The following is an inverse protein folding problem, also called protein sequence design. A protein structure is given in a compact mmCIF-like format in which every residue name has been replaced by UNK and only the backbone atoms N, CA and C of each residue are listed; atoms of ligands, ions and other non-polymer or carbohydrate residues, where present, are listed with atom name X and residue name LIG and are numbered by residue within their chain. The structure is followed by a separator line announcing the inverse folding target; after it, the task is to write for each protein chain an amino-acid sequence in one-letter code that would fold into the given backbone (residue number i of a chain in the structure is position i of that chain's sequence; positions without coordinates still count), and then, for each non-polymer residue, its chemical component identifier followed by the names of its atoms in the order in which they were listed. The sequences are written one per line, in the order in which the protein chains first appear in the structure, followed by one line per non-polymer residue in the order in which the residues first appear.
data_IF_457673450899
#
_entry.id   IF_457673450899
#
_cell.length_a   1.000
_cell.length_b   1.000
_cell.length_c   1.000
_cell.angle_alpha   90.00
_cell.angle_beta   90.00
_cell.angle_gamma   90.00
#
_symmetry.space_group_name_H-M   'P 1'
#
loop_
_entity.id
_entity.type
_entity.pdbx_description
1 polymer ?
#
# COMPACT_ATOMS: atom_id res chain seq x y z
N UNK A 1 3.58 -17.38 23.10
CA UNK A 1 2.24 -17.72 22.62
C UNK A 1 1.96 -16.57 21.82
N UNK A 2 2.01 -16.53 20.87
CA UNK A 2 1.87 -16.17 19.30
C UNK A 2 -0.13 -16.31 19.35
N UNK A 3 -0.56 -14.91 19.99
CA UNK A 3 -2.34 -15.25 20.00
C UNK A 3 -2.01 -14.56 18.41
N UNK A 4 -2.55 -15.39 17.06
CA UNK A 4 -2.80 -15.11 15.74
C UNK A 4 -3.49 -14.18 15.91
N UNK A 5 -3.11 -12.85 16.25
CA UNK A 5 -4.04 -12.09 15.35
C UNK A 5 -4.82 -12.73 14.15
N UNK A 6 -6.12 -12.13 13.64
CA UNK A 6 -6.42 -12.69 12.39
C UNK A 6 -6.05 -11.73 11.30
N UNK A 7 -5.42 -12.44 10.70
CA UNK A 7 -4.68 -12.31 9.10
C UNK A 7 -5.28 -11.05 8.36
N UNK A 8 -6.46 -10.45 8.92
CA UNK A 8 -7.61 -9.47 7.82
C UNK A 8 -7.79 -8.66 9.41
N UNK A 9 -8.85 -7.36 8.27
CA UNK A 9 -9.49 -6.15 8.81
C UNK A 9 -10.30 -6.14 8.08
N UNK A 10 -11.72 -5.28 8.84
CA UNK A 10 -12.58 -5.22 8.34
C UNK A 10 -12.74 -3.36 8.37
N UNK A 11 -13.14 -2.56 7.36
CA UNK A 11 -14.10 -2.03 7.25
C UNK A 11 -15.54 -1.50 7.04
N UNK A 12 -16.35 -0.64 8.15
CA UNK A 12 -17.74 -0.91 7.50
C UNK A 12 -17.52 0.26 6.94
N UNK A 13 -18.58 0.58 5.80
CA UNK A 13 -19.41 1.94 5.14
C UNK A 13 -20.49 1.55 5.47
N UNK A 14 -21.38 2.84 5.79
CA UNK A 14 -22.73 2.62 5.79
C UNK A 14 -23.47 0.88 6.00
N UNK A 15 -23.12 0.33 7.36
CA UNK A 15 -23.41 -1.01 7.73
C UNK A 15 -23.08 -1.88 6.56
N UNK A 16 -22.61 -2.13 5.12
CA UNK A 16 -21.88 -3.02 4.89
C UNK A 16 -20.42 -3.35 5.46
N UNK A 17 -19.86 -4.29 5.79
CA UNK A 17 -18.35 -4.29 6.14
C UNK A 17 -18.14 -5.55 5.39
N UNK A 18 -16.91 -4.76 5.18
CA UNK A 18 -15.89 -5.53 4.36
C UNK A 18 -14.73 -6.06 4.68
N UNK A 19 -14.44 -7.30 3.94
CA UNK A 19 -13.04 -7.80 4.59
C UNK A 19 -12.11 -7.18 3.80
N UNK A 20 -10.87 -6.96 4.60
CA UNK A 20 -9.37 -7.11 3.97
C UNK A 20 -8.26 -7.38 4.48
N UNK A 21 -7.32 -7.88 3.81
CA UNK A 21 -6.29 -8.34 4.47
C UNK A 21 -4.98 -8.38 3.81
N UNK A 22 -3.46 -8.87 4.27
CA UNK A 22 -1.80 -8.67 3.73
C UNK A 22 -2.89 -9.09 2.15
N UNK A 23 -3.42 -9.26 1.46
CA UNK A 23 -3.51 -9.90 -0.12
C UNK A 23 -3.82 -8.74 -1.04
N UNK A 24 -4.28 -7.31 0.07
CA UNK A 24 -4.60 -6.76 -0.62
C UNK A 24 -3.75 -5.61 -1.38
N UNK A 25 -2.90 -5.88 -0.84
CA UNK A 25 -1.39 -5.10 -0.39
C UNK A 25 -1.22 -4.52 -1.66
N UNK A 26 -1.48 -5.21 -3.31
CA UNK A 26 -1.46 -4.49 -4.66
C UNK A 26 -2.18 -3.66 -4.99
N UNK A 27 -3.39 -3.43 -4.15
CA UNK A 27 -4.11 -2.21 -4.09
C UNK A 27 -3.38 -1.10 -3.71
N UNK A 28 -2.46 -0.99 -2.84
CA UNK A 28 -1.76 0.15 -2.24
C UNK A 28 -0.32 0.08 -3.31
N UNK A 29 -0.11 -1.06 -4.08
CA UNK A 29 1.17 -0.52 -4.82
C UNK A 29 0.90 0.16 -6.39
N UNK A 30 -0.21 -0.27 -6.45
CA UNK A 30 -0.89 0.01 -7.74
C UNK A 30 -1.26 1.45 -7.72
N UNK A 31 -2.07 2.14 -6.89
CA UNK A 31 -2.35 3.86 -6.72
C UNK A 31 -0.80 4.62 -6.14
N UNK A 32 -0.20 4.03 -5.47
CA UNK A 32 1.39 4.82 -5.70
C UNK A 32 1.66 4.62 -7.13
N UNK A 33 1.94 3.81 -7.68
CA UNK A 33 2.27 3.64 -9.12
C UNK A 33 1.50 4.68 -9.98
N UNK A 34 0.17 4.63 -10.27
CA UNK A 34 -0.50 5.45 -10.56
C UNK A 34 -0.14 7.14 -10.43
N UNK A 35 0.32 7.21 -9.24
CA UNK A 35 1.07 9.15 -8.76
C UNK A 35 2.02 8.98 -9.23
N UNK A 36 3.06 7.96 -9.59
CA UNK A 36 4.15 8.23 -9.85
C UNK A 36 3.93 8.37 -11.73
N UNK A 37 2.60 7.81 -12.42
CA UNK A 37 2.45 7.63 -14.00
C UNK A 37 2.13 9.49 -14.14
N UNK A 38 1.22 9.55 -13.57
CA UNK A 38 0.75 11.01 -13.40
C UNK A 38 2.37 12.12 -13.14
N UNK A 39 2.80 11.75 -12.38
CA UNK A 39 3.96 12.40 -12.45
C UNK A 39 5.35 12.58 -13.66
N UNK A 40 4.90 11.76 -14.25
CA UNK A 40 6.02 11.39 -15.09
C UNK A 40 4.82 11.75 -16.42
N UNK A 41 3.34 11.93 -16.52
CA UNK A 41 3.09 12.36 -17.71
C UNK A 41 2.52 11.27 -18.56
N UNK A 42 2.29 10.31 -18.09
CA UNK A 42 1.69 9.02 -18.93
C UNK A 42 0.33 9.02 -18.59
N UNK A 43 -0.14 8.35 -19.76
CA UNK A 43 -1.72 8.01 -19.64
C UNK A 43 -1.80 6.53 -18.37
N UNK A 44 -3.19 7.22 -17.69
CA UNK A 44 -3.74 6.16 -16.94
C UNK A 44 -4.85 5.55 -17.36
N UNK A 45 -4.92 4.23 -17.98
CA UNK A 45 -6.36 3.97 -18.43
C UNK A 45 -6.77 3.21 -17.35
N UNK A 46 -6.82 4.01 -16.30
CA UNK A 46 -7.63 3.72 -15.08
C UNK A 46 -8.68 4.14 -14.82
N UNK A 47 -10.42 4.02 -14.49
CA UNK A 47 -11.17 5.07 -14.15
C UNK A 47 -11.35 5.55 -12.89
N UNK A 48 -11.10 4.69 -11.94
CA UNK A 48 -11.11 4.49 -10.50
C UNK A 48 -9.84 5.08 -9.77
N UNK A 49 -9.17 5.78 -10.78
CA UNK A 49 -8.28 6.39 -10.00
C UNK A 49 -8.37 7.41 -9.09
N UNK A 50 -8.01 8.17 -8.02
CA UNK A 50 -8.59 8.96 -7.12
C UNK A 50 -7.08 9.96 -7.00
N UNK A 51 -6.92 11.15 -7.58
CA UNK A 51 -5.41 11.36 -7.37
C UNK A 51 -4.71 11.86 -6.34
N UNK A 52 -5.96 12.02 -5.36
CA UNK A 52 -5.77 12.49 -3.56
C UNK A 52 -5.11 11.16 -2.81
N UNK A 53 -5.72 10.27 -2.82
CA UNK A 53 -5.68 8.80 -2.45
C UNK A 53 -4.67 8.32 -3.00
N UNK A 54 -4.32 8.23 -4.43
CA UNK A 54 -2.76 7.80 -4.93
C UNK A 54 -1.94 8.68 -4.74
N UNK A 55 -1.65 9.53 -4.41
CA UNK A 55 -0.53 10.47 -3.93
C UNK A 55 -0.67 10.29 -2.43
N UNK A 56 -1.46 10.03 -1.58
CA UNK A 56 -1.06 10.27 -0.07
C UNK A 56 -0.76 8.25 0.03
N UNK A 57 -1.15 7.55 -0.50
CA UNK A 57 -0.72 6.20 -0.76
C UNK A 57 0.65 6.09 -1.07
N UNK A 58 1.16 7.27 -2.26
CA UNK A 58 2.36 7.21 -2.99
C UNK A 58 3.40 7.64 -1.37
N UNK A 59 3.07 8.63 -0.98
CA UNK A 59 3.66 9.73 0.59
C UNK A 59 4.44 8.61 1.45
N UNK A 60 3.28 7.51 1.89
CA UNK A 60 3.26 6.59 2.95
C UNK A 60 3.95 5.70 2.23
N UNK A 61 4.36 5.11 1.10
CA UNK A 61 4.66 4.16 0.71
C UNK A 61 6.16 4.35 0.50
N UNK A 62 6.65 5.25 -0.09
CA UNK A 62 7.88 6.29 -0.14
C UNK A 62 8.39 6.69 1.59
N UNK A 63 8.01 7.11 2.63
CA UNK A 63 8.45 6.95 3.35
C UNK A 63 8.38 6.10 4.61
N UNK A 64 7.60 4.56 4.24
CA UNK A 64 7.47 3.15 4.99
C UNK A 64 8.94 2.28 3.90
N UNK A 65 9.34 2.77 2.71
CA UNK A 65 10.23 2.58 1.84
C UNK A 65 11.95 3.16 2.13
N UNK A 66 11.93 3.96 2.55
CA UNK A 66 12.97 5.02 3.06
C UNK A 66 13.20 4.98 4.49
N UNK A 67 12.52 4.71 5.22
CA UNK A 67 12.82 4.84 6.86
C UNK A 67 11.95 3.45 7.65
N UNK A 68 11.14 2.74 7.07
CA UNK A 68 10.22 1.72 7.60
C UNK A 68 8.94 2.53 8.24
N UNK A 69 9.05 1.78 9.85
CA UNK A 69 8.07 2.09 10.64
C UNK A 69 8.61 3.75 11.35
N UNK A 70 8.57 4.72 10.60
CA UNK A 70 9.26 6.05 11.42
C UNK A 70 7.67 6.57 12.13
N UNK A 71 8.31 7.56 12.84
CA UNK A 71 7.54 8.39 13.71
C UNK A 71 6.87 9.51 12.81
N UNK A 72 7.58 10.05 11.30
CA UNK A 72 6.70 10.64 10.75
C UNK A 72 5.45 9.60 10.00
N UNK A 73 5.67 8.66 9.70
CA UNK A 73 5.06 7.85 9.24
C UNK A 73 3.32 7.59 10.07
N UNK A 74 3.83 7.57 11.46
CA UNK A 74 3.08 6.89 12.33
C UNK A 74 1.70 8.37 12.36
N UNK A 75 2.90 9.81 12.51
CA UNK A 75 2.24 10.83 12.52
C UNK A 75 1.03 11.35 11.16
N UNK A 76 1.75 11.12 10.35
CA UNK A 76 0.87 11.17 8.80
C UNK A 76 -0.62 10.32 8.75
N UNK A 77 -0.46 8.80 9.41
CA UNK A 77 -1.34 8.14 9.56
C UNK A 77 -2.23 8.26 10.56
N UNK A 78 -1.85 8.77 11.41
CA UNK A 78 -2.41 9.11 12.88
C UNK A 78 -3.11 10.35 12.51
N UNK A 79 -2.85 11.54 12.29
CA UNK A 79 -3.34 12.91 11.77
C UNK A 79 -4.78 12.33 10.95
N UNK A 80 -4.36 11.60 9.87
CA UNK A 80 -5.46 11.01 9.11
C UNK A 80 -6.59 9.86 9.49
N UNK A 81 -6.24 9.03 10.85
CA UNK A 81 -7.04 8.60 11.47
C UNK A 81 -8.01 9.22 12.52
N UNK A 82 -7.57 10.54 12.90
CA UNK A 82 -8.31 10.48 14.49
C UNK A 82 -9.86 10.57 14.37
N UNK A 83 -10.68 10.94 13.10
CA UNK A 83 -11.90 10.96 13.22
C UNK A 83 -12.71 9.49 12.99
N UNK A 84 -11.37 8.27 12.74
CA UNK A 84 -11.91 6.78 12.28
C UNK A 84 -12.62 6.61 13.82
N UNK A 85 -13.75 6.04 13.76
CA UNK A 85 -14.34 5.33 14.65
C UNK A 85 -13.86 3.57 14.84
N UNK A 86 -13.86 3.16 15.93
CA UNK A 86 -14.03 1.66 15.80
C UNK A 86 -14.76 1.08 16.64
N UNK A 87 -15.98 0.15 15.99
CA UNK A 87 -16.45 -0.74 16.71
C UNK A 87 -15.80 -2.38 16.61
N UNK A 88 -15.85 -2.37 18.50
CA UNK A 88 -15.54 -3.51 18.49
C UNK A 88 -16.86 -4.60 18.37
N UNK A 89 -16.48 -5.63 17.43
CA UNK A 89 -17.51 -7.14 17.17
C UNK A 89 -16.63 -8.22 18.39
N UNK A 90 -17.71 -8.90 18.19
CA UNK A 90 -16.95 -10.58 18.47
C UNK A 90 -17.66 -11.55 17.46
N UNK A 91 -16.75 -12.32 17.48
CA UNK A 91 -16.46 -13.24 16.15
C UNK A 91 -16.23 -14.72 16.52
N UNK A 92 -16.62 -15.72 15.96
CA UNK A 92 -16.56 -16.71 16.36
C UNK A 92 -15.70 -17.72 15.23
N UNK A 93 -14.83 -18.14 16.24
CA UNK A 93 -13.80 -18.74 15.24
C UNK A 93 -13.04 -20.49 15.84
N UNK A 94 -13.62 -21.55 14.64
CA UNK A 94 -13.65 -22.74 15.41
C UNK A 94 -14.48 -22.99 16.79
N UNK A 95 -13.72 -23.14 17.71
CA UNK A 95 -14.34 -22.82 19.32
C UNK A 95 -14.29 -22.29 20.26
N UNK A 96 -13.11 -20.58 19.43
CA UNK A 96 -13.01 -19.34 20.76
C UNK A 96 -13.94 -18.47 19.63
N UNK A 97 -14.55 -17.66 20.68
CA UNK A 97 -14.66 -16.06 20.29
C UNK A 97 -13.40 -15.05 20.52
N UNK A 98 -13.39 -14.14 19.34
CA UNK A 98 -11.96 -12.84 19.72
C UNK A 98 -13.33 -11.48 19.60
N UNK A 99 -12.60 -10.87 19.80
CA UNK A 99 -12.64 -9.29 19.37
C UNK A 99 -12.51 -9.15 18.58
N UNK A 100 -12.78 -8.48 17.90
CA UNK A 100 -12.44 -7.90 16.25
C UNK A 100 -12.82 -6.27 16.17
N UNK A 101 -11.83 -5.37 15.65
CA UNK A 101 -11.99 -4.17 15.78
C UNK A 101 -12.48 -3.62 14.49
N UNK A 102 -13.52 -3.20 14.14
CA UNK A 102 -13.95 -2.89 12.56
C UNK A 102 -13.95 -1.29 12.25
N UNK A 103 -13.03 -0.70 11.33
CA UNK A 103 -12.70 0.76 11.34
C UNK A 103 -14.41 1.56 10.30
N UNK A 104 -14.98 1.47 11.07
CA UNK A 104 -16.54 2.62 10.69
C UNK A 104 -15.88 3.86 9.84
N UNK A 105 -16.54 4.00 8.78
CA UNK A 105 -16.11 4.85 8.07
C UNK A 105 -17.56 5.33 7.14
N UNK A 106 -17.51 6.81 7.14
CA UNK A 106 -18.94 7.51 7.12
C UNK A 106 -19.00 7.04 5.53
N UNK A 107 -20.45 7.07 4.93
CA UNK A 107 -20.75 7.19 3.52
C UNK A 107 -19.80 8.03 2.70
N UNK A 108 -18.81 7.67 1.68
CA UNK A 108 -17.99 8.80 1.14
C UNK A 108 -17.04 9.08 1.84
N UNK A 109 -16.04 8.22 2.91
CA UNK A 109 -15.21 8.68 3.65
C UNK A 109 -14.04 9.79 2.48
N UNK A 110 -13.77 10.56 3.18
CA UNK A 110 -12.59 11.05 2.23
C UNK A 110 -11.30 10.31 1.99
N UNK A 111 -11.04 10.23 0.75
CA UNK A 111 -10.22 9.71 0.06
C UNK A 111 -8.70 9.31 1.08
N UNK A 112 -7.79 10.30 1.57
CA UNK A 112 -7.11 10.19 2.47
C UNK A 112 -7.47 9.40 3.64
N UNK A 113 -8.30 9.93 4.66
CA UNK A 113 -9.12 8.87 5.32
C UNK A 113 -9.22 7.18 4.96
N UNK A 114 -9.53 7.02 3.98
CA UNK A 114 -9.48 5.66 3.83
C UNK A 114 -8.54 5.17 3.47
N UNK A 115 -7.70 5.77 2.51
CA UNK A 115 -6.01 5.25 2.58
C UNK A 115 -5.15 5.30 3.68
N UNK A 116 -5.15 6.07 4.42
CA UNK A 116 -4.68 6.15 5.71
C UNK A 116 -5.32 4.72 6.29
N UNK A 117 -6.47 4.38 6.42
CA UNK A 117 -6.77 2.90 7.07
C UNK A 117 -6.41 1.74 6.78
N UNK A 118 -6.65 1.72 5.24
CA UNK A 118 -6.25 1.14 3.80
C UNK A 118 -4.74 0.49 4.54
N UNK A 119 -3.71 1.61 4.40
CA UNK A 119 -2.55 1.85 4.55
C UNK A 119 -1.96 0.98 5.68
N UNK A 120 -2.43 1.40 6.97
CA UNK A 120 -1.74 1.07 8.61
C UNK A 120 -1.74 -0.30 8.81
N UNK A 121 -3.45 -0.79 7.97
CA UNK A 121 -4.07 -2.40 8.31
C UNK A 121 -3.33 -3.23 7.72
N UNK A 122 -3.13 -2.76 6.33
CA UNK A 122 -2.68 -3.82 5.46
C UNK A 122 -0.77 -3.95 5.88
N UNK A 123 -0.09 -3.03 6.67
CA UNK A 123 0.94 -2.99 6.89
C UNK A 123 1.19 -3.69 7.85
N UNK A 124 0.42 -3.41 8.55
CA UNK A 124 0.42 -4.11 10.07
C UNK A 124 0.14 -5.31 9.91
N UNK A 125 -0.27 -6.06 9.13
CA UNK A 125 -0.20 -7.29 8.49
C UNK A 125 0.64 -8.27 7.90
N UNK A 126 1.90 -7.25 7.48
CA UNK A 126 2.74 -7.75 6.82
C UNK A 126 2.93 -7.27 5.09
N UNK A 127 1.46 -7.00 4.95
CA UNK A 127 1.40 -7.08 3.43
C UNK A 127 2.64 -5.77 2.49
N UNK A 128 3.58 -5.13 3.11
CA UNK A 128 4.57 -4.30 2.16
C UNK A 128 5.93 -4.96 2.65
N UNK A 129 5.74 -6.77 3.17
CA UNK A 129 7.31 -7.31 3.42
C UNK A 129 7.69 -7.45 1.69
N UNK A 130 8.83 -7.67 1.57
CA UNK A 130 10.00 -7.21 0.42
C UNK A 130 9.07 -6.24 -0.67
N UNK A 131 8.83 -5.04 0.05
CA UNK A 131 8.62 -3.84 -1.04
C UNK A 131 9.73 -3.16 -1.20
N UNK A 132 10.00 -2.92 -2.88
CA UNK A 132 11.07 -2.54 -3.14
C UNK A 132 10.53 -1.88 -4.47
N UNK A 133 11.83 -1.03 -4.81
CA UNK A 133 11.67 0.29 -5.56
C UNK A 133 12.19 -0.13 -6.99
N UNK A 134 12.03 0.22 -7.86
CA UNK A 134 12.84 -0.58 -9.52
C UNK A 134 14.02 0.44 -9.57
N UNK A 135 14.96 -0.45 -10.18
CA UNK A 135 16.16 0.24 -10.10
C UNK A 135 16.41 0.67 -11.73
N UNK A 136 15.37 1.18 -12.55
CA UNK A 136 15.64 1.10 -13.60
C UNK A 136 15.26 2.74 -13.00
N UNK A 137 15.99 3.98 -13.86
CA UNK A 137 16.05 5.37 -13.47
C UNK A 137 14.36 6.21 -14.39
N UNK A 138 14.43 5.46 -15.38
CA UNK A 138 12.59 5.78 -15.42
C UNK A 138 11.97 5.68 -15.28
N UNK A 139 11.48 4.46 -14.19
CA UNK A 139 10.97 3.60 -13.87
C UNK A 139 10.28 4.32 -12.43
N UNK A 140 11.26 4.04 -11.12
CA UNK A 140 10.96 4.00 -10.08
C UNK A 140 9.74 3.54 -9.20
N UNK A 141 8.96 2.64 -9.80
CA UNK A 141 7.83 2.02 -9.26
C UNK A 141 7.91 1.43 -8.17
N UNK A 142 6.67 1.46 -7.91
CA UNK A 142 6.68 0.71 -6.12
C UNK A 142 6.42 -1.20 -6.89
N UNK A 143 6.97 -2.65 -5.72
CA UNK A 143 6.88 -3.40 -6.16
C UNK A 143 7.00 -3.99 -4.83
N UNK A 144 5.97 -6.14 -4.81
CA UNK A 144 6.87 -6.72 -3.93
C UNK A 144 7.55 -7.85 -4.60
N UNK A 145 8.85 -8.12 -4.29
CA UNK A 145 9.41 -9.68 -4.98
C UNK A 145 10.84 -9.78 -4.14
N UNK A 146 11.16 -11.14 -4.51
CA UNK A 146 12.09 -11.85 -3.33
C UNK A 146 13.59 -11.18 -3.22
N UNK A 147 14.15 -11.31 -2.41
CA UNK A 147 15.45 -10.56 -2.12
C UNK A 147 16.35 -10.27 -3.08
N UNK A 148 16.59 -11.00 -4.58
CA UNK A 148 17.56 -10.84 -5.54
C UNK A 148 16.65 -10.02 -6.56
N UNK A 149 15.41 -9.94 -6.72
CA UNK A 149 14.68 -9.18 -7.75
C UNK A 149 15.03 -7.45 -7.26
N UNK A 150 15.86 -6.71 -9.15
CA UNK A 150 15.51 -5.47 -8.78
C UNK A 150 15.21 -4.56 -9.72
N UNK A 151 14.02 -5.36 -10.21
CA UNK A 151 12.98 -4.53 -11.45
C UNK A 151 11.79 -5.17 -11.34
N UNK A 152 10.94 -4.02 -11.51
CA UNK A 152 9.34 -4.59 -11.17
C UNK A 152 8.56 -5.48 -12.66
N UNK A 153 9.80 -5.59 -13.51
CA UNK A 153 9.14 -6.59 -14.66
C UNK A 153 10.60 -6.74 -15.57
N UNK A 154 10.56 -7.67 -16.65
CA UNK A 154 11.01 -8.40 -17.14
C UNK A 154 11.85 -7.33 -18.39
N UNK A 155 10.76 -5.98 -19.01
CA UNK A 155 10.97 -4.72 -19.69
C UNK A 155 11.87 -4.12 -19.22
N UNK A 156 11.35 -3.66 -18.06
CA UNK A 156 12.36 -3.11 -16.78
C UNK A 156 13.91 -3.10 -16.65
N UNK A 157 14.09 -4.44 -16.38
CA UNK A 157 15.33 -4.99 -16.32
C UNK A 157 16.07 -5.17 -17.69
N UNK A 158 15.40 -5.56 -19.09
CA UNK A 158 15.94 -5.39 -20.15
C UNK A 158 16.26 -4.27 -20.73
N UNK A 159 15.91 -2.99 -20.65
CA UNK A 159 15.81 -1.56 -20.81
C UNK A 159 16.94 -1.23 -20.17
N UNK A 160 17.09 -1.61 -18.99
CA UNK A 160 18.02 -1.21 -18.18
C UNK A 160 19.71 -1.56 -18.88
N UNK A 161 19.54 -3.20 -19.22
CA UNK A 161 20.77 -3.76 -19.51
C UNK A 161 21.18 -3.11 -20.44
N UNK A 162 20.31 -3.09 -21.83
CA UNK A 162 20.89 -2.37 -22.77
C UNK A 162 21.25 -0.82 -22.60
N UNK A 163 20.66 -0.10 -22.32
CA UNK A 163 21.35 1.14 -21.31
C UNK A 163 22.71 1.32 -20.83
N UNK A 164 23.20 0.24 -20.14
CA UNK A 164 24.51 0.00 -19.70
C UNK A 164 25.49 -0.63 -19.95
N UNK A 165 25.08 -1.07 -21.13
CA UNK A 165 26.15 -1.66 -22.59
C UNK A 165 26.36 -1.30 -23.58
N UNK A 166 25.43 0.47 -23.53
CA UNK A 166 25.65 1.08 -24.98
C UNK A 166 26.56 1.93 -23.80
N UNK A 167 26.49 2.69 -22.68
CA UNK A 167 27.32 3.32 -21.94
C UNK A 167 28.55 3.08 -21.73
N UNK A 168 29.40 1.30 -22.12
CA UNK A 168 30.31 1.01 -21.82
C UNK A 168 30.91 0.99 -23.37
N UNK A 169 30.10 1.34 -24.09
CA UNK A 169 30.80 1.52 -26.12
C UNK A 169 31.45 2.20 -26.18
N UNK A 170 30.41 3.67 -25.72
CA UNK A 170 31.17 5.05 -26.18
C UNK A 170 32.10 5.89 -25.32
N UNK A 171 32.64 4.91 -24.14
CA UNK A 171 33.91 4.95 -23.26
C UNK A 171 35.43 4.56 -24.13
#
# INVERSE_FOLDING_TARGET
MEKALPDYFYISQDGDIKLYSKKDAPFLIEAANFHIDRRNGRPIDCPFTVPDLDAFIYNCMDEYFLNGVSDNLLNLLNENQQSVRYQCLVEKSKNNLFAVYVAHLTFNPPPIVFAACMFSNIASLGGLEGLKRCQSPKCQKFFIGRSNVKWCSKACGSKYRVKKMRSKKGR
#
